data_IF_763495030186
#
_entry.id   IF_763495030186
#
_cell.length_a   1.000
_cell.length_b   1.000
_cell.length_c   1.000
_cell.angle_alpha   90.00
_cell.angle_beta   90.00
_cell.angle_gamma   90.00
#
_symmetry.space_group_name_H-M   'P 1'
#
loop_
_entity.id
_entity.type
_entity.pdbx_description
1 polymer ?
#
# COMPACT_ATOMS: atom_id res chain seq x y z
N UNK A 1 2.19 -0.37 -0.29
CA UNK A 1 1.08 0.60 0.04
C UNK A 1 1.82 1.21 1.20
N UNK A 2 0.96 2.56 1.81
CA UNK A 2 1.41 4.00 2.25
C UNK A 2 0.38 4.31 3.27
N UNK A 3 0.56 4.95 4.03
CA UNK A 3 -0.24 5.48 4.46
C UNK A 3 -0.58 6.66 4.32
N UNK A 4 -1.45 7.34 4.06
CA UNK A 4 -1.79 8.74 3.18
C UNK A 4 -1.38 9.80 4.22
N UNK A 5 -2.02 9.72 5.24
CA UNK A 5 -1.48 10.70 6.56
C UNK A 5 -0.53 11.25 6.93
N UNK A 6 0.88 10.01 6.14
CA UNK A 6 2.52 10.40 6.14
C UNK A 6 3.09 11.08 5.10
N UNK A 7 2.08 11.38 3.82
CA UNK A 7 2.84 11.60 2.77
C UNK A 7 3.57 13.35 3.48
N UNK A 8 2.69 14.13 4.33
CA UNK A 8 3.43 15.53 4.56
C UNK A 8 4.59 14.99 4.98
N UNK A 9 5.57 14.50 5.68
CA UNK A 9 6.73 13.90 5.97
C UNK A 9 7.61 13.80 4.55
N UNK A 10 7.08 13.18 3.45
CA UNK A 10 8.24 13.09 1.98
C UNK A 10 8.06 14.60 1.39
N UNK A 11 6.81 15.04 1.79
CA UNK A 11 6.75 16.79 1.17
C UNK A 11 7.49 17.72 1.87
N UNK A 12 7.26 17.72 3.18
CA UNK A 12 8.34 18.65 4.48
C UNK A 12 9.75 18.52 4.12
N UNK A 13 10.52 17.13 3.91
CA UNK A 13 11.41 16.79 3.41
C UNK A 13 12.31 16.97 2.05
N UNK A 14 11.46 17.14 1.42
CA UNK A 14 11.45 17.33 -0.30
C UNK A 14 11.72 19.12 -0.05
N UNK A 15 11.41 19.83 0.61
CA UNK A 15 11.45 21.17 0.55
C UNK A 15 12.70 21.81 1.78
N UNK A 16 12.69 20.88 2.06
CA UNK A 16 14.15 21.13 3.39
C UNK A 16 15.76 20.55 2.57
N UNK A 17 15.59 19.71 1.36
CA UNK A 17 16.37 18.81 0.62
C UNK A 17 16.02 19.38 -0.89
N UNK A 18 15.98 20.49 -1.52
CA UNK A 18 15.76 20.22 -2.54
C UNK A 18 16.73 20.07 -3.66
N UNK A 19 17.87 19.60 -3.27
CA UNK A 19 19.06 19.54 -4.13
C UNK A 19 18.75 18.38 -4.19
N UNK A 20 18.56 17.18 -3.46
CA UNK A 20 18.45 16.07 -3.08
C UNK A 20 16.79 15.22 -3.91
N UNK A 21 16.37 16.11 -3.33
CA UNK A 21 14.56 15.60 -4.09
C UNK A 21 14.13 16.54 -5.39
N UNK A 22 14.58 17.24 -5.68
CA UNK A 22 14.30 18.02 -6.94
C UNK A 22 15.17 17.77 -8.18
N UNK A 23 15.59 18.00 -9.15
CA UNK A 23 15.65 17.74 -10.54
C UNK A 23 14.87 16.54 -11.18
N UNK A 24 13.43 16.11 -11.05
CA UNK A 24 13.21 15.09 -11.27
C UNK A 24 12.41 13.92 -11.01
N UNK A 25 12.97 14.09 -9.07
CA UNK A 25 13.60 12.75 -8.87
C UNK A 25 12.13 12.43 -8.30
N UNK A 26 11.64 10.84 -7.94
CA UNK A 26 10.61 10.93 -7.69
C UNK A 26 11.11 9.81 -6.28
N UNK A 27 9.72 10.18 -5.39
CA UNK A 27 10.25 10.02 -4.09
C UNK A 27 8.24 9.50 -3.32
N UNK A 28 8.56 8.15 -4.09
CA UNK A 28 7.07 7.13 -3.84
C UNK A 28 7.09 7.10 -2.06
N UNK A 29 6.00 7.24 -1.66
CA UNK A 29 5.49 6.76 0.02
C UNK A 29 4.98 5.32 -0.46
N UNK A 30 5.81 4.50 0.46
CA UNK A 30 5.63 2.93 0.70
C UNK A 30 6.13 2.82 1.86
N UNK A 31 5.53 2.08 2.44
CA UNK A 31 5.53 1.24 3.97
C UNK A 31 5.91 -0.12 3.75
N UNK A 32 5.00 -0.85 2.47
CA UNK A 32 5.54 -2.29 1.89
C UNK A 32 5.20 -2.35 1.44
N UNK A 33 5.63 -3.67 0.62
CA UNK A 33 5.33 -4.28 -0.73
C UNK A 33 4.81 -5.45 -0.40
N UNK A 34 3.48 -5.90 -0.92
CA UNK A 34 2.89 -7.40 -0.47
C UNK A 34 1.78 -7.45 -1.38
N UNK A 35 1.53 -8.79 -1.71
CA UNK A 35 0.89 -9.34 -2.50
C UNK A 35 -0.40 -9.36 -1.53
N UNK A 36 -1.60 -9.80 -2.42
CA UNK A 36 -2.79 -9.95 -1.33
C UNK A 36 -3.25 -10.93 -0.81
N UNK A 37 -2.22 -12.23 -0.36
CA UNK A 37 -2.35 -12.81 -0.07
C UNK A 37 -1.78 -12.06 1.62
N UNK A 38 -0.85 -11.43 1.63
CA UNK A 38 0.15 -11.41 2.50
C UNK A 38 -1.02 -10.22 3.26
N UNK A 39 -1.58 -9.07 2.40
CA UNK A 39 -2.87 -8.42 3.45
C UNK A 39 -3.47 -9.20 3.93
N UNK A 40 -4.46 -10.49 3.33
CA UNK A 40 -5.28 -11.27 4.00
C UNK A 40 -4.81 -11.83 4.95
N UNK A 41 -3.63 -12.58 5.28
CA UNK A 41 -2.80 -12.85 6.10
C UNK A 41 -2.92 -12.08 7.71
N UNK A 42 -2.17 -10.60 7.22
CA UNK A 42 -2.08 -9.79 8.17
C UNK A 42 -3.25 -9.51 8.86
N UNK A 43 -4.24 -9.25 8.48
CA UNK A 43 -5.45 -8.98 9.31
C UNK A 43 -6.34 -10.38 9.33
N UNK A 44 -5.53 -11.60 8.87
CA UNK A 44 -6.47 -12.91 9.59
C UNK A 44 -5.82 -12.81 11.10
N UNK A 45 -4.38 -12.65 11.39
CA UNK A 45 -3.79 -12.12 12.46
C UNK A 45 -4.29 -11.80 14.19
N UNK A 46 -5.65 -10.83 13.08
CA UNK A 46 -6.10 -9.94 13.82
C UNK A 46 -7.61 -10.28 14.20
N UNK A 47 -7.57 -12.06 13.82
CA UNK A 47 -9.31 -12.34 14.16
C UNK A 47 -10.26 -12.25 12.60
N UNK A 48 -9.82 -11.89 11.97
CA UNK A 48 -10.65 -11.67 10.53
C UNK A 48 -10.17 -13.27 9.42
N UNK A 49 -11.34 -13.33 9.23
CA UNK A 49 -11.68 -14.10 8.36
C UNK A 49 -12.09 -13.87 6.43
N UNK A 50 -11.01 -13.73 5.96
CA UNK A 50 -11.29 -13.31 4.84
C UNK A 50 -10.59 -13.97 3.87
N UNK A 51 -10.65 -14.03 2.80
CA UNK A 51 -10.04 -14.93 1.37
C UNK A 51 -9.90 -13.72 0.31
N UNK A 52 -9.16 -14.02 -0.57
CA UNK A 52 -8.39 -13.61 -2.22
C UNK A 52 -9.65 -14.19 -3.35
N UNK A 53 -9.79 -13.43 -3.84
CA UNK A 53 -10.47 -14.14 -5.30
C UNK A 53 -9.89 -13.04 -6.40
N UNK A 54 -9.47 -13.62 -7.25
CA UNK A 54 -9.12 -13.01 -8.51
C UNK A 54 -10.53 -13.27 -9.71
N UNK A 55 -10.61 -12.00 -9.82
CA UNK A 55 -11.58 -11.98 -11.26
C UNK A 55 -11.12 -11.67 -12.81
N UNK A 56 -11.40 -12.17 -13.52
CA UNK A 56 -11.18 -11.95 -14.87
C UNK A 56 -11.05 -10.55 -15.34
N UNK A 57 -10.32 -9.84 -15.67
CA UNK A 57 -10.30 -8.68 -16.67
C UNK A 57 -11.53 -8.16 -17.82
N UNK A 58 -11.95 -9.38 -18.26
CA UNK A 58 -13.32 -9.02 -18.94
C UNK A 58 -14.41 -8.96 -17.94
N UNK A 59 -14.28 -9.21 -17.16
CA UNK A 59 -15.84 -9.33 -15.92
C UNK A 59 -15.78 -8.26 -15.39
N UNK A 60 -14.36 -7.93 -14.85
CA UNK A 60 -14.05 -6.41 -14.16
C UNK A 60 -14.45 -5.32 -14.73
N UNK A 61 -13.97 -5.70 -16.50
CA UNK A 61 -13.98 -3.97 -16.94
C UNK A 61 -15.99 -3.90 -17.47
N UNK A 62 -16.69 -4.50 -17.53
CA UNK A 62 -17.86 -4.44 -17.65
C UNK A 62 -18.84 -4.11 -16.52
N UNK A 63 -18.35 -3.86 -15.18
CA UNK A 63 -18.58 -3.71 -13.71
C UNK A 63 -19.67 -2.35 -13.64
N UNK A 64 -19.07 -1.36 -14.45
CA UNK A 64 -19.42 -0.38 -13.92
C UNK A 64 -18.94 0.92 -14.59
N UNK A 65 -19.46 1.97 -14.99
CA UNK A 65 -18.64 2.92 -15.85
C UNK A 65 -17.29 3.64 -15.29
N UNK A 66 -16.01 3.11 -16.09
CA UNK A 66 -14.30 3.51 -15.30
C UNK A 66 -13.76 2.08 -15.55
N UNK A 67 -14.37 0.92 -15.41
CA UNK A 67 -13.49 -0.11 -14.96
C UNK A 67 -12.75 -0.42 -15.95
N UNK A 68 -13.48 -0.56 -16.89
CA UNK A 68 -11.97 -0.52 -17.88
C UNK A 68 -10.72 0.09 -17.95
N UNK A 69 -10.60 1.17 -17.33
CA UNK A 69 -9.30 1.54 -17.11
C UNK A 69 -8.71 1.08 -15.86
N UNK A 70 -9.82 0.98 -15.04
CA UNK A 70 -9.28 0.31 -13.70
C UNK A 70 -8.50 -1.35 -14.03
N UNK A 71 -9.80 -1.82 -14.89
CA UNK A 71 -8.81 -3.28 -15.26
C UNK A 71 -7.66 -3.11 -15.84
N UNK A 72 -7.00 -2.40 -17.02
CA UNK A 72 -6.09 -1.91 -17.17
C UNK A 72 -5.07 -1.45 -16.46
N UNK A 73 -5.43 -0.59 -15.72
CA UNK A 73 -4.32 -0.31 -14.58
C UNK A 73 -3.92 -1.54 -13.58
N UNK A 74 -4.70 -2.49 -13.49
CA UNK A 74 -4.86 -3.71 -12.34
C UNK A 74 -3.83 -4.98 -13.23
N UNK A 75 -3.98 -4.72 -14.44
CA UNK A 75 -2.94 -5.45 -15.55
C UNK A 75 -1.86 -4.93 -15.16
N UNK A 76 -1.69 -3.57 -15.37
CA UNK A 76 -0.15 -3.20 -15.10
C UNK A 76 0.83 -3.83 -14.28
N UNK A 77 -0.04 -3.49 -13.14
CA UNK A 77 0.67 -3.82 -11.81
C UNK A 77 0.53 -5.53 -11.65
N UNK A 78 -0.26 -5.95 -11.91
CA UNK A 78 0.35 -7.74 -12.02
C UNK A 78 1.23 -8.02 -12.94
N UNK A 79 1.80 -7.32 -14.06
CA UNK A 79 2.57 -7.31 -15.36
C UNK A 79 3.83 -7.00 -14.50
N UNK A 80 3.67 -5.73 -13.90
CA UNK A 80 4.99 -4.46 -13.58
C UNK A 80 5.32 -3.95 -12.10
N UNK A 81 4.35 -4.76 -11.37
CA UNK A 81 3.54 -4.25 -9.87
C UNK A 81 3.50 -2.67 -10.00
N UNK A 82 3.20 -1.80 -8.45
CA UNK A 82 2.42 -0.53 -8.82
C UNK A 82 3.26 0.44 -8.88
N UNK A 83 4.93 0.32 -8.71
CA UNK A 83 5.68 1.27 -8.87
C UNK A 83 6.05 0.86 -10.60
N UNK A 84 6.09 -0.26 -11.23
CA UNK A 84 6.32 -0.73 -12.41
C UNK A 84 8.17 -1.26 -11.56
N UNK A 85 9.03 -1.75 -12.96
CA UNK A 85 10.15 -2.61 -12.26
C UNK A 85 11.02 -1.65 -11.71
N UNK A 86 11.79 -2.25 -10.72
CA UNK A 86 12.62 -1.64 -9.50
C UNK A 86 12.61 -0.27 -8.77
N UNK A 87 12.07 0.02 -7.99
CA UNK A 87 11.82 1.03 -7.26
C UNK A 87 12.08 1.21 -6.02
N UNK A 88 13.54 0.52 -6.09
CA UNK A 88 14.34 0.47 -4.71
C UNK A 88 15.04 1.71 -4.06
N UNK A 89 15.63 2.26 -5.46
CA UNK A 89 16.55 3.59 -5.04
C UNK A 89 15.47 4.25 -4.49
N UNK A 90 14.36 4.31 -5.64
CA UNK A 90 13.48 5.50 -5.14
C UNK A 90 12.85 5.51 -3.63
N UNK A 91 12.62 4.66 -3.20
CA UNK A 91 12.12 4.30 -2.20
C UNK A 91 13.17 4.96 -1.25
N UNK A 92 14.47 4.25 -1.25
CA UNK A 92 15.41 4.50 -0.23
C UNK A 92 15.81 6.14 -0.50
N UNK A 93 15.47 7.06 -1.33
CA UNK A 93 15.58 8.35 -0.99
C UNK A 93 14.57 8.68 -1.02
N UNK A 94 13.25 8.33 -0.67
CA UNK A 94 11.96 9.01 -0.10
C UNK A 94 12.09 8.84 1.25
N UNK A 95 12.60 7.26 2.10
CA UNK A 95 12.67 7.30 3.14
C UNK A 95 13.81 8.27 3.50
N UNK A 96 14.47 8.40 3.08
CA UNK A 96 15.60 9.38 3.41
C UNK A 96 14.95 10.79 3.41
N UNK A 97 14.55 11.20 2.33
CA UNK A 97 14.16 13.00 2.48
C UNK A 97 13.36 12.77 3.56
N UNK A 98 12.13 11.48 3.49
CA UNK A 98 11.27 12.15 4.76
C UNK A 98 11.73 11.90 6.21
N UNK A 99 13.28 11.41 6.63
CA UNK A 99 14.00 11.44 7.75
C UNK A 99 13.40 9.85 8.37
N UNK A 100 12.46 9.19 8.07
CA UNK A 100 11.92 7.77 8.43
C UNK A 100 11.29 6.90 7.45
N UNK A 101 11.05 5.71 7.12
CA UNK A 101 10.28 5.06 6.95
C UNK A 101 9.12 5.18 6.95
N UNK A 102 7.95 5.07 6.23
CA UNK A 102 6.82 5.03 6.55
C UNK A 102 6.11 3.85 7.18
N UNK A 103 5.14 3.75 7.84
CA UNK A 103 4.12 3.05 8.87
C UNK A 103 3.73 1.43 7.91
N UNK A 104 4.39 0.32 8.50
CA UNK A 104 4.02 -1.22 7.86
C UNK A 104 2.64 -1.30 7.86
N UNK A 105 2.29 -2.17 6.99
CA UNK A 105 0.73 -2.31 7.17
C UNK A 105 0.08 -2.88 7.94
N UNK A 106 1.25 -3.93 8.55
CA UNK A 106 0.89 -4.17 10.04
C UNK A 106 0.41 -3.67 11.17
N UNK A 107 1.20 -2.72 11.26
CA UNK A 107 1.27 -1.63 12.46
C UNK A 107 -0.15 -0.70 12.01
N UNK A 108 -0.26 0.10 10.97
CA UNK A 108 -1.16 0.54 10.95
C UNK A 108 -2.48 0.02 10.66
N UNK A 109 -2.56 -1.42 10.62
CA UNK A 109 -4.12 -1.89 10.12
C UNK A 109 -4.12 -2.17 11.87
N UNK A 110 -3.51 -2.43 13.09
CA UNK A 110 -3.15 -2.97 14.21
C UNK A 110 -4.22 -1.49 14.77
N UNK A 111 -3.96 -0.42 14.37
CA UNK A 111 -4.50 0.97 14.64
C UNK A 111 -5.62 1.02 14.21
N UNK A 112 -5.84 0.39 13.16
CA UNK A 112 -7.00 1.52 12.08
C UNK A 112 -8.18 0.83 11.78
N UNK A 113 -7.81 -1.02 11.78
CA UNK A 113 -8.66 -2.00 11.50
C UNK A 113 -9.09 -2.95 12.18
N UNK A 114 -10.12 -2.39 13.60
CA UNK A 114 -10.94 -3.22 14.58
C UNK A 114 -9.89 -4.28 14.78
N UNK A 115 -9.94 -5.19 15.84
CA UNK A 115 -9.60 -6.39 15.49
C UNK A 115 -11.13 -7.60 16.21
N UNK A 116 -11.25 -8.29 15.38
CA UNK A 116 -12.04 -9.18 15.41
C UNK A 116 -12.08 -10.37 17.02
N UNK A 117 -12.88 -9.53 18.23
CA UNK A 117 -12.79 -11.01 19.18
C UNK A 117 -13.74 -11.94 18.37
N UNK A 118 -12.79 -12.94 19.02
CA UNK A 118 -13.52 -14.43 18.68
C UNK A 118 -14.80 -14.41 19.82
N UNK A 119 -15.91 -14.95 19.61
CA UNK A 119 -16.96 -15.59 20.21
C UNK A 119 -16.60 -15.89 21.67
N UNK A 120 -15.53 -16.69 21.76
CA UNK A 120 -15.11 -17.36 23.28
C UNK A 120 -13.90 -16.15 23.84
N UNK A 121 -13.95 -15.02 23.56
CA UNK A 121 -13.23 -13.46 24.35
C UNK A 121 -14.09 -13.25 25.09
N UNK A 122 -15.13 -13.09 25.31
CA UNK A 122 -15.72 -12.75 26.10
C UNK A 122 -16.85 -13.40 27.07
N UNK A 123 -15.96 -14.70 27.89
CA UNK A 123 -16.39 -15.56 28.51
C UNK A 123 -15.47 -15.10 29.65
N UNK A 124 -15.03 -14.58 30.38
CA UNK A 124 -14.35 -14.08 31.74
C UNK A 124 -15.10 -13.65 32.67
#
# INVERSE_FOLDING_TARGET
MGDINELGNIVAGAFAHPDEAGNGQYLPLVGDFMSFNEIVETVYRQGHNFSYKQVPKESFAGAFPGATEIAEMFSYWEAHTYLGSDSSDQIALANKIAGREPTRFSTWAEENFPKQLNATDGAH
#
